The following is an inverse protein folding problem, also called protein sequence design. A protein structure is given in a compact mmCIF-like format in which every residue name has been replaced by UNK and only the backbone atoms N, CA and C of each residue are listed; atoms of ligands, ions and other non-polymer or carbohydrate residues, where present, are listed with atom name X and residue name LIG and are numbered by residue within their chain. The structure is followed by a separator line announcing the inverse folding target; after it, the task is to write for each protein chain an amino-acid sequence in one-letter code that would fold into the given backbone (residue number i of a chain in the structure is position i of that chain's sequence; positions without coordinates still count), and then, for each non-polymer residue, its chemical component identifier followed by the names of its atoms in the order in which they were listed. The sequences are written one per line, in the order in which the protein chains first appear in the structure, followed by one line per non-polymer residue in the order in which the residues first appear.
data_IF_243294219715
#
_entry.id   IF_243294219715
#
_cell.length_a   1.000
_cell.length_b   1.000
_cell.length_c   1.000
_cell.angle_alpha   90.00
_cell.angle_beta   90.00
_cell.angle_gamma   90.00
#
_symmetry.space_group_name_H-M   'P 1'
#
loop_
_entity.id
_entity.type
_entity.pdbx_description
1 polymer ?
#
# COMPACT_ATOMS: atom_id res chain seq x y z
N UNK A 1 -2.14 -5.74 -20.81
CA UNK A 1 -0.41 -5.17 -20.41
C UNK A 1 -0.01 -3.79 -20.29
N UNK A 2 -0.92 -3.19 -20.84
CA UNK A 2 -0.17 -1.39 -20.38
C UNK A 2 -0.73 -0.61 -19.06
N UNK A 3 -1.45 -1.01 -18.18
CA UNK A 3 -2.15 -0.21 -16.93
C UNK A 3 -1.20 -0.43 -16.12
N UNK A 4 0.02 -1.81 -16.00
CA UNK A 4 0.80 -2.14 -14.79
C UNK A 4 2.21 -0.97 -15.42
N UNK A 5 2.95 -0.73 -16.28
CA UNK A 5 3.41 -0.10 -16.71
C UNK A 5 3.07 1.45 -16.72
N UNK A 6 1.91 1.66 -16.77
CA UNK A 6 1.63 3.48 -16.91
C UNK A 6 1.76 3.86 -14.89
N UNK A 7 1.19 2.93 -14.19
CA UNK A 7 1.04 3.03 -12.44
C UNK A 7 2.54 3.20 -12.06
N UNK A 8 3.59 2.48 -12.39
CA UNK A 8 4.89 2.30 -11.98
C UNK A 8 5.67 3.43 -12.60
N UNK A 9 5.51 3.99 -14.01
CA UNK A 9 6.09 4.90 -14.23
C UNK A 9 5.67 6.28 -13.74
N UNK A 10 4.22 6.42 -13.49
CA UNK A 10 3.48 7.61 -12.73
C UNK A 10 4.12 7.77 -11.42
N UNK A 11 4.12 6.85 -10.99
CA UNK A 11 5.30 6.58 -9.17
C UNK A 11 6.38 7.70 -9.50
N UNK A 12 7.28 6.68 -10.50
CA UNK A 12 8.75 7.08 -10.66
C UNK A 12 8.88 8.45 -11.13
N UNK A 13 8.15 9.16 -12.16
CA UNK A 13 7.44 10.53 -12.83
C UNK A 13 7.42 11.43 -11.90
N UNK A 14 6.03 11.15 -10.60
CA UNK A 14 6.05 11.87 -9.77
C UNK A 14 6.97 12.48 -9.30
N UNK A 15 8.21 11.58 -8.46
CA UNK A 15 9.40 11.61 -7.80
C UNK A 15 10.63 12.50 -7.81
N UNK A 16 10.23 12.42 -9.58
CA UNK A 16 11.99 13.20 -10.79
C UNK A 16 12.06 14.19 -10.88
N UNK A 17 10.71 15.20 -10.87
CA UNK A 17 10.50 16.30 -11.39
C UNK A 17 9.01 17.00 -11.20
N UNK A 18 7.47 16.59 -10.65
CA UNK A 18 6.84 17.27 -10.29
C UNK A 18 6.15 17.22 -9.34
N UNK A 19 6.57 18.67 -8.38
CA UNK A 19 6.12 18.91 -7.04
C UNK A 19 4.66 18.67 -6.47
N UNK A 20 3.78 18.84 -7.56
CA UNK A 20 2.37 19.36 -7.67
C UNK A 20 1.98 17.29 -7.66
N UNK A 21 2.43 16.47 -8.40
CA UNK A 21 1.85 14.93 -8.30
C UNK A 21 2.68 14.31 -7.11
N UNK A 22 3.74 14.58 -6.60
CA UNK A 22 4.58 14.19 -5.40
C UNK A 22 3.17 14.21 -4.30
N UNK A 23 2.71 15.93 -4.17
CA UNK A 23 1.90 16.37 -3.42
C UNK A 23 0.61 15.53 -3.18
N UNK A 24 0.17 15.43 -4.20
CA UNK A 24 -0.84 14.68 -4.62
C UNK A 24 -1.30 13.13 -4.17
N UNK A 25 -0.08 12.50 -4.58
CA UNK A 25 0.89 11.01 -4.28
C UNK A 25 0.69 10.98 -2.60
N UNK A 26 1.41 12.16 -2.17
CA UNK A 26 1.50 11.97 -0.93
C UNK A 26 0.48 12.23 -0.03
N UNK A 27 -0.77 13.00 -0.46
CA UNK A 27 -2.07 13.04 0.02
C UNK A 27 -2.77 12.31 0.06
N UNK A 28 -2.59 11.47 -1.28
CA UNK A 28 -3.47 10.31 -1.46
C UNK A 28 -2.94 9.03 -0.30
N UNK A 29 -2.17 9.15 0.02
CA UNK A 29 -1.04 7.56 0.68
C UNK A 29 -1.29 8.17 2.23
N UNK A 30 -1.55 9.59 2.87
CA UNK A 30 -2.01 9.83 3.88
C UNK A 30 -3.34 9.61 3.73
N UNK A 31 -3.96 9.92 3.08
CA UNK A 31 -5.52 9.61 2.78
C UNK A 31 -5.93 8.06 3.52
N UNK A 32 -4.85 7.47 2.27
CA UNK A 32 -5.19 5.69 2.35
C UNK A 32 -4.99 5.53 4.48
N UNK A 33 -3.48 6.01 4.94
CA UNK A 33 -3.58 5.23 5.79
C UNK A 33 -4.64 5.71 6.79
N UNK A 34 -5.36 6.82 6.66
CA UNK A 34 -6.57 7.30 7.63
C UNK A 34 -7.56 6.12 7.41
N UNK A 35 -7.61 5.66 6.60
CA UNK A 35 -8.58 4.62 5.86
C UNK A 35 -8.54 3.22 6.48
N UNK A 36 -7.22 2.81 6.40
CA UNK A 36 -6.74 1.88 7.03
C UNK A 36 -6.42 1.92 8.60
N UNK A 37 -6.66 3.03 9.33
CA UNK A 37 -6.93 3.27 10.57
C UNK A 37 -7.94 3.32 11.50
N UNK A 38 -9.10 3.82 10.59
CA UNK A 38 -10.75 3.50 10.52
C UNK A 38 -11.18 2.13 10.72
N UNK A 39 -10.86 1.65 10.00
CA UNK A 39 -11.18 0.07 9.84
C UNK A 39 -10.36 -0.87 10.59
N UNK A 40 -9.18 -0.61 10.70
CA UNK A 40 -8.32 -1.15 12.17
C UNK A 40 -9.70 -0.57 13.73
N UNK A 41 -9.92 0.74 13.54
CA UNK A 41 -10.58 0.43 14.99
C UNK A 41 -12.30 0.23 14.55
N UNK A 42 -13.04 0.07 13.74
CA UNK A 42 -14.18 -0.53 13.44
C UNK A 42 -13.85 -2.11 13.84
N UNK A 43 -12.52 -2.86 12.92
CA UNK A 43 -12.78 -4.05 13.14
C UNK A 43 -12.41 -4.65 14.20
N UNK A 44 -11.59 -3.97 15.27
CA UNK A 44 -11.30 -4.33 16.75
C UNK A 44 -12.20 -4.15 17.62
N UNK A 45 -13.53 -2.92 17.15
CA UNK A 45 -14.86 -2.98 18.12
C UNK A 45 -15.59 -4.19 17.66
N UNK A 46 -15.85 -4.61 16.20
CA UNK A 46 -16.28 -5.83 16.06
C UNK A 46 -15.93 -7.08 17.08
N UNK A 47 -14.34 -6.60 16.96
CA UNK A 47 -14.26 -8.24 17.93
C UNK A 47 -14.18 -8.31 19.56
N UNK A 48 -14.15 -7.22 19.77
CA UNK A 48 -14.77 -6.53 21.17
C UNK A 48 -16.49 -7.02 21.51
N UNK A 49 -16.96 -6.67 20.72
CA UNK A 49 -18.72 -7.22 20.38
C UNK A 49 -18.74 -8.13 20.32
N UNK A 50 -18.15 -9.46 19.74
CA UNK A 50 -18.60 -10.79 19.78
C UNK A 50 -17.56 -11.67 21.17
N UNK A 51 -16.78 -10.83 22.19
CA UNK A 51 -16.42 -11.27 22.80
C UNK A 51 -15.20 -11.72 23.37
N UNK A 52 -14.41 -11.55 22.39
CA UNK A 52 -12.89 -11.55 22.58
C UNK A 52 -12.32 -10.83 23.16
N UNK A 53 -11.34 -11.27 24.19
CA UNK A 53 -10.53 -10.52 25.02
C UNK A 53 -9.26 -9.31 24.23
N UNK A 54 -9.68 -8.40 25.40
CA UNK A 54 -8.91 -6.97 24.70
C UNK A 54 -6.90 -7.17 24.13
N UNK A 55 -6.83 -8.45 24.48
CA UNK A 55 -5.49 -7.87 24.28
C UNK A 55 -5.12 -9.42 22.75
N UNK A 56 -5.98 -10.38 22.85
CA UNK A 56 -6.12 -11.17 21.76
C UNK A 56 -6.80 -10.02 20.22
N UNK A 57 -7.82 -9.18 20.72
CA UNK A 57 -8.47 -8.16 19.51
C UNK A 57 -7.41 -7.42 19.10
N UNK A 58 -6.41 -6.71 19.91
CA UNK A 58 -5.40 -5.66 19.57
C UNK A 58 -4.56 -6.50 18.96
N UNK A 59 -4.10 -7.72 19.10
CA UNK A 59 -3.00 -8.19 18.23
C UNK A 59 -3.74 -8.87 16.70
N UNK A 60 -4.79 -8.96 16.81
CA UNK A 60 -5.43 -9.79 15.44
C UNK A 60 -5.64 -8.33 14.89
N UNK A 61 -6.14 -7.29 15.37
CA UNK A 61 -6.06 -5.90 14.27
C UNK A 61 -5.01 -5.56 13.97
N UNK A 62 -3.77 -5.58 14.96
CA UNK A 62 -2.21 -5.43 14.40
C UNK A 62 -2.16 -6.00 13.23
N UNK A 63 -2.41 -7.57 13.71
CA UNK A 63 -2.05 -8.38 12.27
C UNK A 63 -2.81 -8.21 11.04
N UNK A 64 -4.06 -7.67 11.13
CA UNK A 64 -4.91 -7.19 9.71
C UNK A 64 -4.33 -5.86 9.08
N UNK A 65 -4.06 -4.95 10.13
CA UNK A 65 -3.51 -3.49 9.62
C UNK A 65 -1.96 -3.29 9.55
N UNK A 66 -1.09 -4.04 9.85
CA UNK A 66 0.21 -4.09 9.19
C UNK A 66 0.59 -4.40 8.10
N UNK A 67 0.09 -5.18 7.18
CA UNK A 67 0.50 -5.20 5.72
C UNK A 67 0.03 -3.88 4.88
N UNK A 68 -1.18 -3.58 5.39
CA UNK A 68 -1.46 -2.29 4.36
C UNK A 68 -0.83 -1.35 5.01
N UNK A 69 -0.41 -0.63 6.22
CA UNK A 69 0.44 0.18 6.77
C UNK A 69 1.84 0.02 5.82
N UNK A 70 2.48 -1.20 5.98
CA UNK A 70 3.35 -1.62 5.18
C UNK A 70 3.54 -1.28 3.73
N UNK A 71 2.39 -1.79 3.26
CA UNK A 71 2.48 -1.13 1.81
C UNK A 71 2.03 0.08 1.40
N UNK A 72 1.49 1.00 2.31
CA UNK A 72 1.62 2.45 1.59
C UNK A 72 2.70 3.20 2.62
N UNK A 73 3.49 2.13 2.50
CA UNK A 73 4.91 2.73 2.92
C UNK A 73 5.50 3.58 1.71
N UNK A 74 5.96 4.70 1.68
CA UNK A 74 6.25 5.54 0.17
C UNK A 74 7.82 4.92 0.01
N UNK A 75 7.89 4.68 0.97
CA UNK A 75 9.69 3.59 0.22
C UNK A 75 9.19 1.80 -0.32
N UNK A 76 8.18 1.24 0.30
CA UNK A 76 7.80 0.01 -0.35
C UNK A 76 6.67 0.39 -1.86
N UNK A 77 5.99 1.15 -1.82
CA UNK A 77 5.98 2.16 -2.84
C UNK A 77 6.78 2.13 -4.52
N UNK A 78 8.12 2.95 -3.73
CA UNK A 78 8.64 3.09 -5.08
C UNK A 78 9.45 1.39 -4.92
N UNK A 79 10.20 0.57 -4.22
CA UNK A 79 10.37 -0.48 -4.06
C UNK A 79 9.15 -1.26 -5.35
N UNK A 80 8.30 -1.87 -5.24
CA UNK A 80 7.04 -2.19 -6.35
C UNK A 80 6.93 -1.40 -6.97
N UNK A 81 7.08 0.12 -7.56
CA UNK A 81 7.51 0.52 -8.64
C UNK A 81 8.52 0.07 -9.47
N UNK A 82 9.69 -0.08 -8.83
CA UNK A 82 10.92 -0.44 -9.25
C UNK A 82 11.17 -2.07 -9.45
N UNK A 83 10.44 -2.72 -8.84
CA UNK A 83 10.53 -4.75 -9.09
C UNK A 83 9.04 -4.34 -10.36
N UNK A 84 8.56 -3.59 -10.62
CA UNK A 84 7.47 -3.39 -11.72
C UNK A 84 8.37 -2.72 -12.80
N UNK A 85 8.55 -2.34 -12.43
CA UNK A 85 9.53 -1.46 -13.99
C UNK A 85 10.76 -2.80 -14.40
N UNK A 86 11.41 -3.47 -13.41
CA UNK A 86 12.59 -4.30 -13.34
C UNK A 86 12.34 -6.04 -13.99
N UNK A 87 10.93 -6.30 -13.32
CA UNK A 87 10.42 -7.35 -13.59
C UNK A 87 10.11 -7.87 -14.92
N UNK A 88 10.93 -7.23 -15.90
CA UNK A 88 10.60 -7.61 -17.55
C UNK A 88 12.05 -8.08 -18.07
N UNK A 89 12.50 -8.68 -17.89
CA UNK A 89 13.66 -9.83 -18.27
C UNK A 89 12.36 -10.91 -18.61
N UNK A 90 11.63 -10.95 -18.84
CA UNK A 90 11.07 -11.73 -19.65
C UNK A 90 11.64 -13.22 -20.47
N UNK A 91 11.57 -14.76 -19.39
CA UNK A 91 12.24 -15.58 -19.98
C UNK A 91 11.58 -15.77 -21.74
N UNK A 92 12.64 -15.58 -22.86
CA UNK A 92 12.95 -15.79 -24.47
C UNK A 92 12.26 -17.24 -24.50
N UNK A 93 10.54 -16.86 -24.65
CA UNK A 93 10.61 -18.05 -25.27
C UNK A 93 9.90 -18.08 -26.52
N UNK A 94 11.64 -18.66 -26.84
CA UNK A 94 12.18 -18.59 -28.22
C UNK A 94 11.36 -19.83 -28.79
N UNK A 95 10.61 -19.33 -29.98
CA UNK A 95 9.57 -20.56 -30.87
C UNK A 95 10.44 -20.51 -32.06
#
# INVERSE_FOLDING_TARGET
MGKVRSIGKIILTSMSGGTKLLAKTWWSIRKGRKEVKKSAQEFYQVLRDIGIPEEDAKEITLAYARPAWEMLSVTNLVKMAMEMSDNDSSPSISI
#
